data_IF_082558980779
#
_entry.id   IF_082558980779
#
_cell.length_a   1.000
_cell.length_b   1.000
_cell.length_c   1.000
_cell.angle_alpha   90.00
_cell.angle_beta   90.00
_cell.angle_gamma   90.00
#
_symmetry.space_group_name_H-M   'P 1'
#
loop_
_entity.id
_entity.type
_entity.pdbx_description
1 polymer ?
#
# COMPACT_ATOMS: atom_id res chain seq x y z
N UNK A 1 99.62 -70.28 29.28
CA UNK A 1 98.38 -69.38 29.79
C UNK A 1 98.72 -67.97 28.67
N UNK A 2 97.29 -68.16 28.00
CA UNK A 2 95.87 -67.15 27.90
C UNK A 2 96.46 -65.54 27.26
N UNK A 3 96.78 -64.91 25.89
CA UNK A 3 95.50 -64.64 25.58
C UNK A 3 95.33 -63.18 25.97
N UNK A 4 95.19 -62.05 25.14
CA UNK A 4 94.49 -60.70 24.87
C UNK A 4 95.06 -59.96 24.30
N UNK A 5 94.31 -59.74 22.22
CA UNK A 5 93.60 -59.12 22.02
C UNK A 5 93.16 -57.97 22.03
N UNK A 6 93.07 -57.38 20.85
CA UNK A 6 92.03 -56.68 19.93
C UNK A 6 91.52 -54.95 20.84
N UNK A 7 92.10 -53.70 20.22
CA UNK A 7 92.29 -52.84 20.67
C UNK A 7 92.36 -51.50 20.15
N UNK A 8 92.40 -51.87 18.36
CA UNK A 8 92.57 -50.85 17.79
C UNK A 8 91.71 -50.71 16.64
N UNK A 9 90.51 -51.29 16.44
CA UNK A 9 89.42 -51.11 15.68
C UNK A 9 87.99 -50.40 16.06
N UNK A 10 87.64 -49.53 16.72
CA UNK A 10 86.81 -49.21 16.41
C UNK A 10 86.73 -47.67 17.17
N UNK A 11 87.10 -46.51 16.15
CA UNK A 11 87.00 -45.34 16.05
C UNK A 11 87.01 -44.86 14.75
N UNK A 12 87.02 -45.56 13.49
CA UNK A 12 86.99 -45.36 12.15
C UNK A 12 85.75 -45.63 11.95
N UNK A 13 84.68 -46.36 11.93
CA UNK A 13 83.35 -46.53 11.68
C UNK A 13 81.85 -45.98 12.02
N UNK A 14 82.16 -44.57 12.45
CA UNK A 14 81.43 -44.13 13.41
C UNK A 14 80.69 -42.46 12.41
N UNK A 15 82.19 -42.59 11.86
CA UNK A 15 81.85 -40.81 10.91
C UNK A 15 81.62 -40.92 9.72
N UNK A 16 80.91 -42.17 9.67
CA UNK A 16 80.72 -41.59 7.98
C UNK A 16 79.56 -42.61 7.34
N UNK A 17 78.18 -42.43 8.51
CA UNK A 17 77.16 -42.26 7.61
C UNK A 17 76.20 -40.91 8.73
N UNK A 18 76.60 -40.19 8.15
CA UNK A 18 75.87 -38.53 8.31
C UNK A 18 75.19 -38.92 6.92
N UNK A 19 73.75 -39.66 6.59
CA UNK A 19 73.25 -39.93 5.60
C UNK A 19 72.80 -38.87 5.23
N UNK A 20 73.63 -38.07 3.65
CA UNK A 20 72.78 -36.80 2.82
C UNK A 20 71.24 -37.23 2.71
N UNK A 21 70.35 -37.36 4.15
CA UNK A 21 68.99 -37.14 3.41
C UNK A 21 68.74 -35.90 2.49
N UNK A 22 68.30 -35.55 1.22
CA UNK A 22 67.70 -34.23 1.07
C UNK A 22 66.97 -33.73 2.03
N UNK A 23 67.41 -32.79 3.03
CA UNK A 23 66.50 -31.53 3.56
C UNK A 23 65.42 -31.35 2.42
N UNK A 24 64.35 -32.49 2.42
CA UNK A 24 62.72 -31.61 1.93
C UNK A 24 62.62 -30.79 2.80
N UNK A 25 63.01 -29.52 2.41
CA UNK A 25 62.60 -27.72 3.13
C UNK A 25 60.86 -28.56 2.49
N UNK A 26 60.36 -28.55 3.58
CA UNK A 26 58.76 -28.23 3.80
C UNK A 26 58.61 -27.13 3.20
N UNK A 27 57.84 -26.72 2.15
CA UNK A 27 57.51 -25.01 2.42
C UNK A 27 56.65 -24.93 3.48
N UNK A 28 57.07 -23.94 4.30
CA UNK A 28 55.37 -23.54 4.93
C UNK A 28 54.73 -22.92 4.32
N UNK A 29 53.75 -23.67 4.01
CA UNK A 29 52.36 -23.03 3.13
C UNK A 29 51.45 -22.61 4.63
N UNK A 30 51.31 -21.30 5.49
CA UNK A 30 50.24 -20.98 6.19
C UNK A 30 49.14 -21.00 4.98
N UNK A 31 47.84 -21.73 5.24
CA UNK A 31 46.75 -21.55 4.43
C UNK A 31 45.42 -20.85 5.21
N UNK A 32 45.12 -19.38 5.31
CA UNK A 32 44.28 -18.95 6.39
C UNK A 32 42.90 -19.09 5.32
N UNK A 33 41.86 -19.83 5.34
CA UNK A 33 40.38 -19.35 4.64
C UNK A 33 39.74 -18.44 5.17
N UNK A 34 39.20 -17.77 4.35
CA UNK A 34 38.42 -16.19 4.81
C UNK A 34 37.20 -16.64 4.42
N UNK A 35 36.26 -16.83 4.91
CA UNK A 35 34.65 -16.59 4.96
C UNK A 35 34.60 -15.34 4.97
N UNK A 36 33.52 -14.88 3.52
CA UNK A 36 33.04 -14.00 3.57
C UNK A 36 31.27 -14.04 3.25
N UNK A 37 30.63 -14.18 4.28
CA UNK A 37 29.32 -14.26 4.02
C UNK A 37 28.36 -13.30 3.97
N UNK A 38 28.05 -12.88 2.43
CA UNK A 38 26.93 -12.29 2.28
C UNK A 38 25.48 -12.80 2.04
N UNK A 39 24.49 -11.46 2.92
CA UNK A 39 23.25 -11.79 2.62
C UNK A 39 22.49 -11.25 1.63
N UNK A 40 21.42 -12.23 1.34
CA UNK A 40 20.50 -11.26 0.36
C UNK A 40 19.64 -10.26 1.41
N UNK A 41 19.84 -9.45 0.46
CA UNK A 41 18.93 -8.01 1.50
C UNK A 41 17.98 -7.00 0.06
N UNK A 42 16.91 -6.86 0.46
CA UNK A 42 15.56 -6.92 0.08
C UNK A 42 15.27 -5.53 -0.18
N UNK A 43 15.59 -4.18 -1.08
CA UNK A 43 15.19 -2.68 -0.92
C UNK A 43 15.20 -1.93 -2.28
N UNK A 44 13.82 -1.53 -1.65
CA UNK A 44 13.46 -0.31 -2.54
C UNK A 44 13.72 1.14 -2.46
N UNK A 45 14.01 1.57 -3.28
CA UNK A 45 14.11 2.86 -3.66
C UNK A 45 13.53 3.73 -4.38
N UNK A 46 12.64 4.25 -3.65
CA UNK A 46 11.71 5.43 -4.53
C UNK A 46 12.57 6.44 -4.98
N UNK A 47 12.66 6.79 -6.45
CA UNK A 47 13.58 7.93 -7.11
C UNK A 47 12.44 8.58 -7.37
N UNK A 48 12.35 10.02 -6.07
CA UNK A 48 11.63 10.75 -6.17
C UNK A 48 12.65 12.57 -6.81
N UNK A 49 14.05 12.35 -7.34
CA UNK A 49 14.83 13.31 -7.94
C UNK A 49 13.66 14.55 -8.23
N UNK A 50 13.85 15.12 -7.64
CA UNK A 50 13.26 16.88 -7.68
C UNK A 50 12.18 17.25 -6.23
N UNK A 51 11.94 15.75 -5.41
CA UNK A 51 10.92 16.28 -4.39
C UNK A 51 11.61 16.23 -2.95
N UNK A 52 11.04 17.49 -2.25
CA UNK A 52 11.08 17.28 -0.55
C UNK A 52 9.86 17.12 -0.62
N UNK A 53 9.07 15.95 -0.23
CA UNK A 53 7.74 16.20 -0.01
C UNK A 53 7.40 16.15 -2.12
N UNK A 54 5.93 15.62 -2.19
CA UNK A 54 5.57 15.87 -3.69
C UNK A 54 4.50 16.85 -3.10
N UNK A 55 5.33 17.96 -3.77
CA UNK A 55 4.65 19.09 -3.98
C UNK A 55 3.84 19.33 -5.15
N UNK A 56 2.41 19.30 -5.05
CA UNK A 56 1.37 19.52 -6.45
C UNK A 56 1.26 21.08 -6.81
N UNK A 57 1.53 21.55 -5.68
CA UNK A 57 1.06 23.17 -6.00
C UNK A 57 -0.02 23.84 -5.30
N UNK A 58 -0.56 24.68 -5.38
CA UNK A 58 -1.66 25.04 -4.55
C UNK A 58 -2.65 24.55 -6.23
N UNK A 59 -3.32 23.61 -5.72
CA UNK A 59 -4.38 22.76 -6.49
C UNK A 59 -6.36 23.52 -5.79
N UNK A 60 -6.50 24.33 -6.37
CA UNK A 60 -7.64 25.14 -6.08
C UNK A 60 -8.71 23.77 -6.19
N UNK A 61 -9.52 23.82 -4.92
CA UNK A 61 -11.24 23.13 -4.88
C UNK A 61 -11.74 22.94 -6.51
N UNK A 62 -12.78 22.18 -6.59
CA UNK A 62 -13.18 21.60 -8.12
C UNK A 62 -11.53 21.60 -8.84
N UNK A 63 -10.61 20.88 -8.61
CA UNK A 63 -9.56 20.50 -9.60
C UNK A 63 -8.64 19.49 -9.31
N UNK A 64 -7.91 18.73 -10.00
CA UNK A 64 -6.74 18.47 -10.41
C UNK A 64 -5.47 18.70 -10.79
N UNK A 65 -4.63 17.77 -10.27
CA UNK A 65 -3.20 18.64 -10.66
C UNK A 65 -3.13 17.41 -11.21
N UNK A 66 -1.64 17.80 -12.34
CA UNK A 66 -0.80 16.97 -13.30
C UNK A 66 -0.26 15.97 -12.37
N UNK A 67 -0.25 14.41 -13.45
CA UNK A 67 -0.36 13.44 -12.53
C UNK A 67 1.54 13.57 -12.88
N UNK A 68 2.38 13.09 -11.64
CA UNK A 68 3.46 12.97 -11.05
C UNK A 68 4.21 11.54 -11.16
N UNK A 69 4.92 10.96 -11.72
CA UNK A 69 5.51 10.22 -12.31
C UNK A 69 6.72 9.66 -11.25
N UNK A 70 6.16 8.69 -10.51
CA UNK A 70 6.92 7.90 -9.43
C UNK A 70 7.89 6.59 -9.76
N UNK A 71 8.70 6.55 -9.74
CA UNK A 71 10.11 5.36 -9.87
C UNK A 71 10.72 4.47 -8.76
N UNK A 72 9.44 3.31 -8.78
CA UNK A 72 10.49 2.84 -8.35
C UNK A 72 11.51 1.50 -8.44
N UNK A 73 12.55 1.42 -7.71
CA UNK A 73 13.29 0.89 -8.24
C UNK A 73 13.86 0.03 -7.31
N UNK A 74 14.43 -1.35 -7.58
CA UNK A 74 14.43 -2.72 -7.13
C UNK A 74 16.05 -2.40 -7.08
N UNK A 75 17.12 -1.81 -5.57
CA UNK A 75 18.42 -2.08 -5.81
C UNK A 75 18.44 -2.77 -4.80
N UNK A 76 17.93 -3.46 -4.14
CA UNK A 76 18.14 -5.26 -3.25
C UNK A 76 18.79 -5.71 -4.30
N UNK A 77 18.96 -7.38 -3.33
CA UNK A 77 20.01 -9.01 -4.40
C UNK A 77 18.60 -9.69 -4.62
N UNK A 78 17.40 -9.21 -4.10
CA UNK A 78 15.95 -10.34 -4.01
C UNK A 78 15.39 -9.59 -5.10
N UNK A 79 14.30 -10.55 -5.94
CA UNK A 79 13.12 -10.43 -6.23
C UNK A 79 12.61 -9.96 -5.55
N UNK A 80 11.82 -8.72 -5.62
CA UNK A 80 10.08 -8.32 -5.09
C UNK A 80 9.06 -8.79 -5.66
N UNK A 81 8.64 -9.14 -5.07
CA UNK A 81 7.40 -9.69 -5.29
C UNK A 81 6.14 -8.50 -5.38
N UNK A 82 5.67 -8.03 -4.97
CA UNK A 82 4.58 -6.88 -4.72
C UNK A 82 5.07 -5.78 -4.65
N UNK A 83 4.20 -4.54 -4.86
CA UNK A 83 4.16 -2.96 -4.70
C UNK A 83 2.92 -2.88 -4.13
N UNK A 84 3.03 -2.11 -3.08
CA UNK A 84 1.55 -1.27 -2.41
C UNK A 84 1.69 -0.05 -1.20
N UNK A 85 0.56 0.55 -1.41
CA UNK A 85 0.20 1.30 -0.66
C UNK A 85 -0.17 1.25 1.22
N UNK A 86 0.45 1.99 1.57
CA UNK A 86 -0.21 1.60 3.04
C UNK A 86 -0.56 3.47 3.35
N UNK A 87 -1.66 4.17 3.41
CA UNK A 87 -1.94 5.10 3.85
C UNK A 87 -2.33 5.30 5.27
N UNK A 88 -2.79 6.83 6.15
CA UNK A 88 -2.88 6.85 7.38
C UNK A 88 -4.13 7.70 7.59
N UNK A 89 -5.43 7.85 6.07
CA UNK A 89 -6.19 8.92 5.65
C UNK A 89 -7.21 8.47 7.13
N UNK A 90 -7.42 7.30 7.38
CA UNK A 90 -8.33 6.93 8.50
C UNK A 90 -7.99 7.90 9.83
N UNK A 91 -7.12 7.75 10.01
CA UNK A 91 -6.19 8.11 11.04
C UNK A 91 -6.42 9.64 11.84
N UNK A 92 -6.40 10.39 10.41
CA UNK A 92 -6.20 12.23 10.17
C UNK A 92 -7.71 12.33 9.95
N UNK A 93 -8.35 11.90 9.45
CA UNK A 93 -9.71 12.07 9.02
C UNK A 93 -11.02 11.44 9.52
N UNK A 94 -11.02 11.91 10.91
CA UNK A 94 -11.28 11.03 12.28
C UNK A 94 -13.33 11.74 12.36
N UNK A 95 -13.36 13.25 11.98
CA UNK A 95 -14.95 13.04 11.54
C UNK A 95 -15.04 13.69 10.49
N UNK A 96 -16.48 14.18 10.11
CA UNK A 96 -16.77 14.68 9.07
C UNK A 96 -16.85 16.00 8.79
N UNK A 97 -15.82 16.18 7.89
CA UNK A 97 -15.44 17.76 7.81
C UNK A 97 -16.54 18.15 6.91
N UNK A 98 -17.58 17.71 6.27
CA UNK A 98 -18.72 18.59 5.49
C UNK A 98 -19.14 19.35 6.70
N UNK A 99 -20.11 20.40 6.59
CA UNK A 99 -21.05 21.44 6.63
C UNK A 99 -20.56 22.95 6.83
N UNK A 100 -20.71 23.71 8.06
CA UNK A 100 -21.02 24.85 8.04
C UNK A 100 -19.46 25.40 9.01
N UNK A 101 -19.11 24.55 9.69
CA UNK A 101 -17.93 24.61 10.95
C UNK A 101 -16.41 23.50 10.58
N UNK A 102 -16.56 22.92 9.22
CA UNK A 102 -15.48 21.98 8.58
C UNK A 102 -14.33 23.17 7.90
N UNK A 103 -13.16 22.94 8.59
CA UNK A 103 -11.95 23.44 8.07
C UNK A 103 -10.97 22.61 7.19
N UNK A 104 -10.20 22.95 6.49
CA UNK A 104 -9.81 22.24 5.43
C UNK A 104 -9.29 21.12 6.17
N UNK A 105 -8.24 21.31 7.57
CA UNK A 105 -7.06 20.66 8.38
C UNK A 105 -8.01 19.78 9.07
N UNK A 106 -9.76 19.48 8.56
CA UNK A 106 -10.24 18.59 9.23
C UNK A 106 -10.50 17.05 8.09
N UNK A 107 -9.53 17.59 6.65
CA UNK A 107 -9.51 17.10 5.59
C UNK A 107 -7.85 16.00 5.80
N UNK A 108 -7.83 14.51 5.84
CA UNK A 108 -6.81 13.98 5.56
C UNK A 108 -6.19 14.46 3.68
N UNK A 109 -5.05 14.78 3.10
CA UNK A 109 -4.46 15.04 2.33
C UNK A 109 -4.58 14.01 1.43
N UNK A 110 -4.23 12.39 2.32
CA UNK A 110 -4.39 11.44 1.38
C UNK A 110 -5.58 10.61 0.80
N UNK A 111 -6.58 11.89 1.71
CA UNK A 111 -8.29 11.66 1.17
C UNK A 111 -8.35 12.17 -0.35
N UNK A 112 -7.45 12.96 -0.71
CA UNK A 112 -7.45 13.69 -1.92
C UNK A 112 -6.30 12.87 -3.59
N UNK A 113 -5.81 11.76 -2.83
CA UNK A 113 -4.44 11.34 -3.57
C UNK A 113 -5.09 10.03 -4.24
N UNK A 114 -4.84 9.88 -5.54
CA UNK A 114 -4.95 8.67 -6.36
C UNK A 114 -3.71 8.13 -7.57
N UNK A 115 -3.76 6.81 -7.23
CA UNK A 115 -2.47 6.40 -8.22
C UNK A 115 -2.94 5.50 -9.59
N UNK A 116 -2.40 5.94 -10.39
CA UNK A 116 -2.74 4.97 -11.77
C UNK A 116 -1.09 4.18 -11.71
N UNK A 117 -1.47 2.51 -11.91
CA UNK A 117 -0.38 1.70 -12.31
C UNK A 117 -0.07 1.74 -13.65
N UNK A 118 -0.80 2.24 -14.61
CA UNK A 118 -0.32 2.20 -16.23
C UNK A 118 0.05 3.85 -16.69
N UNK A 119 0.94 3.93 -17.00
CA UNK A 119 1.35 5.33 -18.03
C UNK A 119 1.49 5.77 -19.37
N UNK A 120 1.07 4.80 -19.76
CA UNK A 120 -0.13 5.08 -21.41
C UNK A 120 -1.28 5.35 -21.38
N UNK A 121 -1.91 4.81 -20.64
CA UNK A 121 -3.51 5.29 -20.55
C UNK A 121 -3.53 5.55 -19.13
N UNK A 122 -3.51 5.96 -17.83
CA UNK A 122 -3.28 6.14 -17.10
C UNK A 122 -4.84 6.82 -16.36
N UNK A 123 -5.35 5.51 -15.81
CA UNK A 123 -6.97 5.40 -14.67
C UNK A 123 -6.25 5.19 -13.75
N UNK A 124 -6.84 6.95 -13.22
CA UNK A 124 -6.32 6.99 -11.62
C UNK A 124 -7.43 6.92 -10.57
N UNK A 125 -7.14 5.30 -9.32
CA UNK A 125 -7.73 5.19 -8.46
C UNK A 125 -7.35 5.80 -7.16
N UNK A 126 -8.11 6.37 -6.25
CA UNK A 126 -8.16 6.51 -5.26
C UNK A 126 -7.34 5.65 -4.09
N UNK A 127 -6.04 6.34 -3.34
CA UNK A 127 -5.35 5.16 -2.25
C UNK A 127 -6.29 5.02 -1.27
N UNK A 128 -7.04 5.91 -0.76
CA UNK A 128 -7.65 5.86 0.88
C UNK A 128 -9.03 6.79 0.80
N UNK A 129 -9.64 6.88 0.03
CA UNK A 129 -10.66 8.11 0.69
C UNK A 129 -12.05 7.67 1.14
N UNK A 130 -12.05 8.97 2.28
CA UNK A 130 -13.39 8.60 3.03
C UNK A 130 -14.45 9.24 2.35
N UNK A 131 -15.94 8.63 2.17
CA UNK A 131 -16.55 9.40 1.87
C UNK A 131 -17.82 9.14 3.23
N UNK A 132 -17.80 10.78 3.69
CA UNK A 132 -18.77 10.66 4.78
C UNK A 132 -20.29 10.66 4.51
N UNK A 133 -21.21 10.31 5.51
CA UNK A 133 -22.40 10.28 5.80
C UNK A 133 -22.93 11.67 5.95
N UNK A 134 -24.30 11.97 4.99
CA UNK A 134 -24.53 13.15 5.26
C UNK A 134 -26.30 12.91 5.79
N UNK A 135 -26.75 11.63 6.09
CA UNK A 135 -27.98 11.51 6.52
C UNK A 135 -28.64 12.29 8.22
N UNK A 136 -26.98 12.69 8.89
CA UNK A 136 -27.04 13.37 9.63
C UNK A 136 -27.40 15.28 9.54
N UNK A 137 -26.92 15.83 8.31
CA UNK A 137 -26.47 17.55 8.31
C UNK A 137 -27.52 17.53 7.07
N UNK A 138 -27.99 16.49 6.17
CA UNK A 138 -29.00 17.25 4.73
C UNK A 138 -30.36 16.35 5.37
N UNK A 139 -31.19 17.11 4.56
CA UNK A 139 -32.39 16.09 4.34
C UNK A 139 -32.53 15.32 2.79
N UNK A 140 -32.94 14.32 3.61
CA UNK A 140 -33.12 13.45 2.43
C UNK A 140 -34.26 13.71 1.37
N UNK A 141 -35.11 14.46 1.21
CA UNK A 141 -35.62 15.24 0.40
C UNK A 141 -35.58 15.22 -0.49
N UNK A 142 -34.09 15.12 -1.47
CA UNK A 142 -33.24 15.66 -2.60
C UNK A 142 -32.80 14.07 -3.13
N UNK A 143 -33.07 13.03 -2.32
CA UNK A 143 -32.34 12.26 -2.44
C UNK A 143 -33.84 10.67 -2.80
N UNK A 144 -33.65 10.36 -3.71
CA UNK A 144 -33.92 8.62 -4.02
C UNK A 144 -33.65 7.59 -3.51
N UNK A 145 -33.86 7.37 -2.12
CA UNK A 145 -33.51 6.09 -1.17
C UNK A 145 -34.28 5.21 -1.25
N UNK A 146 -33.70 3.36 -0.90
CA UNK A 146 -34.36 2.63 -0.96
C UNK A 146 -35.00 2.83 0.96
N UNK A 147 -36.48 2.26 1.57
CA UNK A 147 -36.75 2.35 2.70
C UNK A 147 -35.96 1.98 3.42
N UNK A 148 -34.87 1.72 3.89
CA UNK A 148 -34.39 1.45 4.87
C UNK A 148 -32.66 1.66 4.76
N UNK A 149 -32.79 2.74 4.04
CA UNK A 149 -31.82 3.38 4.07
C UNK A 149 -30.88 4.46 5.48
N UNK A 150 -29.76 3.59 6.16
CA UNK A 150 -29.29 4.46 7.56
C UNK A 150 -28.21 5.74 7.08
N UNK A 151 -27.85 5.50 6.40
CA UNK A 151 -26.90 6.50 5.36
C UNK A 151 -26.88 6.79 3.83
N UNK A 152 -26.45 7.96 3.73
CA UNK A 152 -25.89 7.70 2.13
C UNK A 152 -25.09 9.48 1.73
N UNK A 153 -24.40 9.25 1.07
CA UNK A 153 -23.46 10.50 0.80
C UNK A 153 -23.06 10.45 -0.78
N UNK A 154 -22.03 11.30 -0.82
CA UNK A 154 -22.03 11.54 -2.35
C UNK A 154 -20.24 11.09 -2.64
N UNK A 155 -19.82 10.77 -3.67
CA UNK A 155 -18.77 10.17 -4.16
C UNK A 155 -17.82 10.97 -5.49
N UNK A 156 -17.05 11.72 -5.52
CA UNK A 156 -16.27 12.61 -6.95
C UNK A 156 -15.26 11.43 -7.12
N UNK A 157 -15.50 10.62 -8.47
CA UNK A 157 -14.54 10.41 -9.53
C UNK A 157 -13.11 11.17 -9.68
N UNK A 158 -13.62 12.45 -9.63
CA UNK A 158 -12.93 13.36 -10.68
C UNK A 158 -12.82 14.41 -9.62
N UNK A 159 -12.16 15.51 -9.72
CA UNK A 159 -11.77 17.30 -9.27
C UNK A 159 -12.67 18.55 -9.90
N UNK A 160 -13.70 17.90 -11.07
CA UNK A 160 -14.06 18.92 -11.97
C UNK A 160 -15.25 19.02 -11.39
N UNK A 161 -16.14 20.30 -11.43
CA UNK A 161 -17.48 20.93 -11.27
C UNK A 161 -18.81 20.10 -12.30
N UNK A 162 -18.17 19.26 -13.50
CA UNK A 162 -18.50 18.63 -13.68
C UNK A 162 -19.43 17.58 -12.92
N UNK A 163 -21.03 17.29 -13.30
CA UNK A 163 -21.87 16.40 -12.43
C UNK A 163 -22.18 15.08 -13.16
N UNK A 164 -20.80 15.04 -14.38
CA UNK A 164 -20.00 13.66 -14.89
C UNK A 164 -19.10 12.76 -13.66
N UNK A 165 -18.80 13.77 -13.13
CA UNK A 165 -17.54 12.79 -12.12
C UNK A 165 -18.43 12.59 -10.71
N UNK A 166 -19.39 12.86 -10.53
CA UNK A 166 -20.17 13.20 -9.28
C UNK A 166 -21.36 11.22 -9.07
N UNK A 167 -21.28 11.18 -7.86
CA UNK A 167 -22.28 9.86 -8.08
C UNK A 167 -22.68 9.80 -6.48
N UNK A 168 -23.63 9.07 -6.12
CA UNK A 168 -24.61 8.89 -4.80
C UNK A 168 -24.46 7.68 -4.43
N UNK A 169 -23.98 7.29 -3.05
CA UNK A 169 -24.25 6.03 -2.32
C UNK A 169 -24.98 5.81 -1.26
N UNK A 170 -25.90 4.85 -1.08
CA UNK A 170 -26.60 4.42 0.36
C UNK A 170 -25.99 3.56 0.78
N UNK A 171 -26.16 3.74 2.55
CA UNK A 171 -25.81 2.42 2.78
C UNK A 171 -26.85 1.87 4.18
N UNK A 172 -27.42 0.89 3.62
CA UNK A 172 -28.65 0.36 4.97
C UNK A 172 -27.63 -0.75 5.90
N UNK A 173 -27.94 -0.52 7.22
CA UNK A 173 -27.33 -1.45 8.43
C UNK A 173 -28.24 -2.68 8.27
N UNK A 174 -27.81 -3.43 9.31
CA UNK A 174 -28.75 -4.82 9.96
C UNK A 174 -29.90 -4.35 10.59
N UNK A 175 -30.93 -4.46 10.10
CA UNK A 175 -32.25 -4.55 10.90
C UNK A 175 -32.35 -5.29 11.95
N UNK A 176 -31.73 -6.28 12.18
CA UNK A 176 -31.28 -7.12 12.99
C UNK A 176 -30.58 -6.86 14.08
N UNK A 177 -29.52 -5.84 14.04
CA UNK A 177 -28.31 -6.12 15.33
C UNK A 177 -28.24 -3.81 14.95
N UNK A 178 -29.69 -3.48 15.58
CA UNK A 178 -29.64 -1.87 15.95
C UNK A 178 -28.97 -0.93 14.69
N UNK A 179 -29.44 -1.30 13.21
CA UNK A 179 -28.76 -0.73 12.03
C UNK A 179 -27.64 -0.59 12.15
N UNK A 180 -26.70 -1.48 12.61
CA UNK A 180 -24.87 -1.25 12.70
C UNK A 180 -24.74 -1.71 10.93
N UNK A 181 -23.55 -1.20 10.38
CA UNK A 181 -23.58 -1.44 9.38
C UNK A 181 -22.23 -2.39 8.82
N UNK A 182 -21.88 -2.91 9.75
CA UNK A 182 -20.34 -4.05 9.70
C UNK A 182 -20.92 -5.45 9.50
N UNK A 183 -22.39 -5.42 9.69
CA UNK A 183 -22.94 -6.83 9.76
C UNK A 183 -22.89 -7.64 8.63
N UNK A 184 -23.61 -8.75 8.42
CA UNK A 184 -23.87 -9.41 7.08
C UNK A 184 -25.00 -9.28 6.32
N UNK A 185 -26.11 -8.62 6.94
CA UNK A 185 -27.07 -7.95 6.15
C UNK A 185 -27.16 -6.71 6.03
N UNK A 186 -26.02 -5.82 6.17
CA UNK A 186 -25.69 -4.69 5.83
C UNK A 186 -25.38 -4.40 3.98
N UNK A 187 -26.22 -3.56 3.31
CA UNK A 187 -26.08 -3.47 2.18
C UNK A 187 -25.86 -2.07 1.72
N UNK A 188 -24.45 -1.72 1.06
CA UNK A 188 -24.27 -0.89 0.13
C UNK A 188 -24.50 -0.60 -1.24
N UNK A 189 -24.94 0.80 -1.79
CA UNK A 189 -25.71 0.93 -3.64
C UNK A 189 -24.79 2.20 -3.38
N UNK A 190 -24.50 1.81 -5.06
CA UNK A 190 -24.27 3.37 -5.40
C UNK A 190 -25.13 3.61 -6.97
N UNK A 191 -25.07 4.68 -7.10
CA UNK A 191 -26.55 4.97 -8.07
C UNK A 191 -25.41 4.44 -9.61
N UNK A 192 -26.16 4.08 -10.53
CA UNK A 192 -25.90 3.73 -12.43
C UNK A 192 -25.35 4.85 -13.00
N UNK A 193 -25.89 5.98 -12.75
CA UNK A 193 -25.90 7.09 -13.55
C UNK A 193 -25.50 8.54 -12.43
N UNK A 194 -24.59 9.04 -13.09
CA UNK A 194 -23.72 10.41 -13.20
C UNK A 194 -24.69 11.56 -12.52
N UNK A 195 -24.50 11.91 -11.85
CA UNK A 195 -24.97 13.07 -10.78
C UNK A 195 -26.93 12.98 -10.83
N UNK A 196 -27.25 11.65 -10.60
CA UNK A 196 -28.62 11.55 -10.69
C UNK A 196 -28.23 10.74 -8.77
N UNK A 197 -29.47 11.92 -8.05
CA UNK A 197 -29.43 11.45 -6.77
C UNK A 197 -30.39 10.06 -6.51
N UNK A 198 -31.03 9.51 -7.31
CA UNK A 198 -31.89 8.48 -6.96
C UNK A 198 -30.56 6.97 -7.39
N UNK A 199 -30.62 6.55 -5.88
CA UNK A 199 -29.70 5.06 -5.45
C UNK A 199 -30.40 4.02 -5.49
N UNK A 200 -32.23 4.10 -5.10
CA UNK A 200 -32.83 3.16 -5.37
C UNK A 200 -32.63 2.07 -6.47
N UNK A 201 -32.12 2.70 -7.63
CA UNK A 201 -32.16 1.81 -9.05
C UNK A 201 -30.89 1.76 -9.00
N UNK A 202 -29.65 1.94 -7.91
CA UNK A 202 -28.00 1.65 -8.40
C UNK A 202 -27.66 0.41 -7.81
N UNK A 203 -26.33 0.19 -8.61
CA UNK A 203 -25.74 -1.45 -8.10
C UNK A 203 -25.45 -1.97 -6.81
N UNK A 204 -26.27 -3.19 -6.27
CA UNK A 204 -25.90 -3.43 -5.16
C UNK A 204 -25.08 -4.00 -4.90
N UNK A 205 -23.44 -3.68 -3.45
CA UNK A 205 -22.64 -4.44 -3.83
C UNK A 205 -22.40 -5.69 -2.73
N UNK A 206 -21.71 -6.35 -3.07
CA UNK A 206 -21.21 -7.87 -2.05
C UNK A 206 -20.79 -7.65 -0.98
N UNK A 207 -21.63 -7.92 0.09
CA UNK A 207 -20.78 -7.87 1.25
C UNK A 207 -19.58 -8.77 1.30
N UNK A 208 -18.92 -8.92 1.37
CA UNK A 208 -17.85 -10.08 1.18
C UNK A 208 -17.30 -10.73 2.70
N UNK A 209 -16.92 -9.61 3.61
CA UNK A 209 -16.92 -10.04 4.82
C UNK A 209 -16.72 -8.90 5.96
N UNK A 210 -16.93 -8.95 7.76
CA UNK A 210 -17.02 -8.45 8.76
C UNK A 210 -16.12 -8.25 9.77
N UNK A 211 -16.20 -7.52 10.45
CA UNK A 211 -15.05 -7.37 11.26
C UNK A 211 -15.68 -6.40 12.68
N UNK A 212 -15.19 -6.53 13.24
CA UNK A 212 -15.21 -5.76 14.94
C UNK A 212 -15.49 -4.22 14.31
N UNK A 213 -14.85 -3.31 13.44
CA UNK A 213 -14.93 -1.64 13.38
C UNK A 213 -16.17 -1.96 11.67
N UNK A 214 -15.60 -2.81 10.61
CA UNK A 214 -15.78 -2.71 9.21
C UNK A 214 -16.78 -4.03 8.61
N UNK A 215 -17.18 -3.33 7.88
CA UNK A 215 -17.82 -4.77 6.82
C UNK A 215 -17.54 -4.52 5.51
N UNK A 216 -16.65 -5.27 4.69
CA UNK A 216 -15.69 -4.86 3.50
C UNK A 216 -17.09 -5.41 2.24
N UNK A 217 -17.01 -4.50 1.46
CA UNK A 217 -17.90 -4.92 0.29
C UNK A 217 -16.84 -4.40 -1.06
N UNK A 218 -17.18 -5.90 -1.95
CA UNK A 218 -16.58 -5.67 -3.21
C UNK A 218 -18.18 -5.20 -4.04
N UNK A 219 -17.11 -4.32 -5.51
CA UNK A 219 -18.09 -3.78 -6.52
C UNK A 219 -17.74 -5.06 -7.87
N UNK A 220 -19.02 -5.32 -8.41
CA UNK A 220 -18.85 -5.89 -9.14
C UNK A 220 -19.33 -5.16 -10.32
N UNK A 221 -19.82 -3.84 -10.63
CA UNK A 221 -19.68 -3.01 -11.68
C UNK A 221 -20.10 -1.51 -11.62
N UNK A 222 -20.19 -0.42 -12.23
CA UNK A 222 -20.07 0.75 -11.49
C UNK A 222 -19.10 1.60 -12.23
N UNK A 223 -19.10 2.94 -11.17
CA UNK A 223 -18.31 3.42 -10.94
C UNK A 223 -16.83 3.54 -9.62
N UNK A 224 -17.31 2.64 -8.68
CA UNK A 224 -16.75 1.50 -7.73
C UNK A 224 -16.02 0.18 -8.18
N UNK A 225 -15.93 -0.04 -9.83
CA UNK A 225 -15.57 -1.50 -10.26
C UNK A 225 -14.10 -1.08 -9.87
N UNK A 226 -13.50 -2.34 -9.36
CA UNK A 226 -11.90 -2.06 -8.87
C UNK A 226 -11.62 -1.55 -7.33
N UNK A 227 -12.73 -1.26 -6.77
CA UNK A 227 -12.40 -0.74 -5.17
C UNK A 227 -12.72 -1.74 -4.49
N UNK A 228 -12.03 -1.65 -3.59
CA UNK A 228 -12.55 -2.40 -1.90
C UNK A 228 -13.26 -1.30 -1.44
N UNK A 229 -14.69 -1.31 -0.91
CA UNK A 229 -14.92 -0.14 0.16
C UNK A 229 -15.58 -0.86 1.57
N UNK A 230 -15.24 -0.16 2.45
CA UNK A 230 -14.98 -0.58 3.80
C UNK A 230 -16.06 0.42 4.40
N UNK A 231 -17.34 -0.23 4.99
CA UNK A 231 -18.44 0.41 5.83
C UNK A 231 -18.00 0.27 6.98
N UNK A 232 -18.03 1.43 7.69
CA UNK A 232 -17.99 1.89 9.05
C UNK A 232 -18.81 1.03 10.07
N UNK A 233 -18.72 0.62 11.35
CA UNK A 233 -19.40 -0.32 12.32
C UNK A 233 -20.94 1.01 12.34
N UNK A 234 -20.82 2.15 12.57
CA UNK A 234 -22.12 3.07 12.96
C UNK A 234 -22.88 3.90 11.53
N UNK A 235 -21.99 3.29 10.60
CA UNK A 235 -22.58 4.20 9.43
C UNK A 235 -22.41 5.46 9.11
N UNK A 236 -21.19 6.15 10.11
CA UNK A 236 -20.56 7.82 9.80
C UNK A 236 -20.08 8.02 8.61
N UNK A 237 -19.15 7.22 8.05
CA UNK A 237 -17.96 7.20 6.76
C UNK A 237 -18.20 5.40 6.02
N UNK A 238 -17.62 5.24 5.05
CA UNK A 238 -17.65 4.60 4.10
C UNK A 238 -15.75 4.75 3.88
N UNK A 239 -15.16 4.32 3.44
CA UNK A 239 -13.66 3.99 3.09
C UNK A 239 -13.38 3.09 1.88
N UNK A 240 -13.00 3.71 0.98
CA UNK A 240 -13.00 3.23 -0.61
C UNK A 240 -11.15 3.39 -0.88
N UNK A 241 -10.60 2.18 -1.14
CA UNK A 241 -9.39 2.10 -1.89
C UNK A 241 -9.14 0.59 -2.65
N UNK A 242 -8.70 0.96 -3.58
CA UNK A 242 -7.80 0.33 -4.54
C UNK A 242 -6.23 -0.46 -4.01
N UNK A 243 -5.55 0.18 -3.82
CA UNK A 243 -4.64 0.10 -3.20
C UNK A 243 -3.74 0.08 -2.29
N UNK A 244 -4.74 0.28 -0.79
CA UNK A 244 -4.10 0.47 0.43
C UNK A 244 -4.37 -0.91 1.64
N UNK A 245 -3.16 -1.65 1.77
CA UNK A 245 -3.10 -2.73 2.10
C UNK A 245 -3.02 -2.81 3.51
N UNK A 246 -3.19 -1.74 4.07
CA UNK A 246 -3.52 -1.15 5.94
C UNK A 246 -4.12 -2.89 6.48
N UNK A 247 -3.42 -2.91 7.77
CA UNK A 247 -3.95 -4.12 8.35
C UNK A 247 -4.48 -4.19 9.47
N UNK A 248 -5.15 -2.35 9.31
CA UNK A 248 -6.07 -2.11 10.20
C UNK A 248 -7.56 -2.68 9.83
N UNK A 249 -7.86 -2.47 8.73
CA UNK A 249 -9.15 -3.07 7.73
C UNK A 249 -8.82 -4.50 8.21
N UNK A 250 -9.52 -5.34 9.13
CA UNK A 250 -9.65 -6.50 9.23
C UNK A 250 -10.98 -6.81 8.87
N UNK A 251 -11.73 -7.61 8.49
CA UNK A 251 -10.74 -8.71 7.35
C UNK A 251 -10.55 -7.44 6.07
N UNK A 252 -9.21 -8.45 5.53
CA UNK A 252 -8.78 -7.82 4.09
C UNK A 252 -9.82 -8.04 2.78
N UNK A 253 -9.77 -7.06 2.02
CA UNK A 253 -10.74 -7.48 0.80
C UNK A 253 -10.02 -8.24 -0.57
N UNK A 254 -11.09 -9.17 -0.73
CA UNK A 254 -10.65 -9.62 -1.86
C UNK A 254 -9.74 -8.69 -3.42
N UNK A 255 -10.16 -7.45 -3.12
CA UNK A 255 -9.96 -6.80 -4.50
C UNK A 255 -8.84 -5.87 -3.90
N UNK A 256 -8.11 -5.90 -2.88
CA UNK A 256 -6.81 -5.02 -2.97
C UNK A 256 -5.78 -5.30 -3.79
N UNK A 257 -6.00 -4.84 -4.73
CA UNK A 257 -4.70 -4.67 -6.01
C UNK A 257 -3.42 -4.08 -6.12
N UNK A 258 -2.58 -4.78 -6.24
CA UNK A 258 -1.33 -4.42 -6.11
C UNK A 258 -0.57 -2.85 -7.23
N UNK A 259 0.00 -1.87 -6.47
CA UNK A 259 0.53 -1.51 -7.97
C UNK A 259 1.12 -2.18 -8.92
N UNK A 260 2.17 -2.89 -8.38
CA UNK A 260 2.76 -3.41 -9.36
C UNK A 260 2.60 -4.79 -9.82
N UNK A 261 2.16 -5.73 -10.49
CA UNK A 261 2.07 -6.88 -10.93
C UNK A 261 3.47 -7.79 -10.66
N UNK A 262 3.22 -8.83 -10.28
CA UNK A 262 4.64 -9.92 -9.39
C UNK A 262 6.09 -9.77 -10.75
N UNK A 263 6.86 -9.64 -9.92
CA UNK A 263 8.52 -10.19 -9.64
C UNK A 263 9.31 -8.98 -10.65
N UNK A 264 9.64 -7.87 -9.52
CA UNK A 264 10.80 -6.79 -9.92
C UNK A 264 12.19 -7.11 -9.48
N UNK A 265 12.77 -8.20 -10.49
CA UNK A 265 14.24 -8.38 -9.97
C UNK A 265 15.08 -7.47 -9.94
N UNK A 266 16.35 -7.60 -9.17
CA UNK A 266 17.24 -7.17 -9.09
C UNK A 266 17.43 -6.06 -10.18
N UNK A 267 17.86 -4.54 -10.05
CA UNK A 267 18.11 -3.67 -10.82
C UNK A 267 16.96 -2.67 -11.83
N UNK A 268 15.95 -3.70 -12.40
CA UNK A 268 14.66 -3.61 -12.73
C UNK A 268 13.63 -2.13 -11.45
N UNK A 269 13.22 -1.50 -12.39
CA UNK A 269 12.30 -0.29 -11.75
C UNK A 269 11.22 -0.19 -12.12
N UNK A 270 9.83 0.04 -11.90
CA UNK A 270 8.60 0.23 -12.34
C UNK A 270 7.76 1.56 -11.92
N UNK A 271 7.25 2.05 -13.16
CA UNK A 271 7.04 3.73 -12.87
C UNK A 271 5.35 3.68 -12.68
N UNK A 272 4.66 4.45 -12.31
CA UNK A 272 3.24 5.02 -11.50
C UNK A 272 3.36 6.00 -11.75
N UNK A 273 2.13 6.24 -11.58
CA UNK A 273 1.50 8.25 -11.57
C UNK A 273 0.62 8.18 -10.24
N UNK A 274 1.17 9.60 -9.70
CA UNK A 274 0.40 9.86 -8.64
C UNK A 274 -0.35 11.20 -8.94
N UNK A 275 -1.58 11.95 -8.14
CA UNK A 275 -1.75 13.03 -8.47
C UNK A 275 -3.05 13.15 -7.49
N UNK A 276 -3.06 14.52 -7.05
CA UNK A 276 -4.55 15.04 -6.48
C UNK A 276 -5.73 15.18 -7.01
N UNK A 277 -6.53 15.14 -6.86
CA UNK A 277 -8.19 14.86 -7.01
C UNK A 277 -8.77 15.93 -5.53
N UNK A 278 -9.36 17.49 -6.20
CA UNK A 278 -10.23 17.81 -4.68
C UNK A 278 -11.45 18.26 -5.56
N UNK A 279 -12.41 17.48 -5.18
CA UNK A 279 -13.47 17.52 -5.24
C UNK A 279 -14.45 19.53 -5.23
N UNK A 280 -15.28 19.14 -5.61
CA UNK A 280 -16.03 20.87 -5.25
C UNK A 280 -16.69 20.28 -3.84
N UNK A 281 -16.92 22.11 -3.43
CA UNK A 281 -17.27 22.10 -1.47
C UNK A 281 -16.17 21.91 -0.31
N UNK A 282 -14.81 21.64 -0.88
CA UNK A 282 -13.63 21.31 -0.09
C UNK A 282 -13.34 23.15 0.90
N UNK A 283 -12.82 23.27 2.18
CA UNK A 283 -12.65 24.33 2.35
C UNK A 283 -11.42 24.97 1.86
N UNK A 284 -10.99 26.18 1.52
CA UNK A 284 -10.11 26.49 0.94
C UNK A 284 -9.15 26.58 1.82
N UNK A 285 -7.30 26.09 2.02
CA UNK A 285 -6.34 25.85 2.69
C UNK A 285 -5.62 24.74 3.00
N UNK A 286 -4.93 24.05 3.90
CA UNK A 286 -4.34 23.18 3.66
C UNK A 286 -5.01 22.11 4.36
N UNK A 287 -5.04 21.15 3.64
CA UNK A 287 -5.38 19.78 4.14
C UNK A 287 -4.52 19.01 5.71
N UNK A 288 -4.84 18.36 6.33
CA UNK A 288 -3.95 17.59 7.37
C UNK A 288 -3.39 16.97 6.61
N UNK A 289 -1.58 16.93 6.90
CA UNK A 289 -0.56 16.30 6.50
C UNK A 289 -1.04 15.00 7.52
N UNK A 290 -0.72 14.23 6.26
CA UNK A 290 -0.83 12.71 5.88
C UNK A 290 0.48 11.99 5.17
N UNK A 291 0.60 10.67 5.64
CA UNK A 291 1.55 9.65 4.94
C UNK A 291 1.29 8.93 4.38
N UNK A 292 1.64 8.92 2.82
CA UNK A 292 1.15 7.92 1.88
C UNK A 292 2.94 7.09 1.99
N UNK A 293 2.68 5.82 2.28
CA UNK A 293 4.22 4.82 2.44
C UNK A 293 4.01 3.62 0.99
N UNK A 294 5.21 3.74 0.27
CA UNK A 294 5.13 2.40 -0.75
C UNK A 294 6.02 1.33 -0.04
N UNK A 295 5.37 0.46 -0.09
CA UNK A 295 5.86 -1.24 0.33
C UNK A 295 6.05 -1.95 -0.94
N UNK A 296 7.29 -3.04 -0.25
CA UNK A 296 7.49 -4.14 -1.46
C UNK A 296 7.42 -5.69 -0.83
N UNK A 297 6.93 -6.63 -1.22
CA UNK A 297 6.95 -7.62 -0.60
C UNK A 297 8.12 -8.62 -1.44
N UNK A 298 8.58 -9.87 -0.67
CA UNK A 298 9.87 -10.39 -1.34
C UNK A 298 8.43 -11.92 -1.31
N UNK A 299 9.04 -12.65 -2.19
CA UNK A 299 9.07 -14.36 -2.41
C UNK A 299 9.90 -14.96 -1.03
#
# INVERSE_FOLDING_TARGET
>A
MKSDLMFLGLFLLFALTVTLLPNTLAIPSDNATIDVEIGSVAELRLNTTGFTGIDFGSVNPAGNSSGVLIRAHNVGSTTLSDLYAIVDTMEKGGSNPRGSAGSSTDWAATNFLALANDTSSPEYFYVGKIAWNYSTDEDSSNFTLDTAADAWGEYWAGGDTDPGDHWYWQLNGSVANNDWCNESEATLKINNARGDMDVSSGTSMTNEAQGEDWAVFTVGSGPWTDYCVYAYYNCEKIYITRWDLNSTFAPACSKEDYIHPPNMSPGNYYDFYLKEIIPPGIPSGSAAQTNLRIYASTT
#
